data_IF_236013192575
#
_entry.id   IF_236013192575
#
_cell.length_a   1.000
_cell.length_b   1.000
_cell.length_c   1.000
_cell.angle_alpha   90.00
_cell.angle_beta   90.00
_cell.angle_gamma   90.00
#
_symmetry.space_group_name_H-M   'P 1'
#
loop_
_entity.id
_entity.type
_entity.pdbx_description
1 polymer ?
#
# COMPACT_ATOMS: atom_id res chain seq x y z
N UNK A 1 -0.59 14.00 15.98
CA UNK A 1 0.17 14.66 17.36
C UNK A 1 0.89 13.71 17.38
N UNK A 2 2.51 14.31 17.36
CA UNK A 2 3.46 13.39 18.19
C UNK A 2 3.00 13.73 19.95
N UNK A 3 3.32 12.21 19.94
CA UNK A 3 3.00 11.38 21.05
C UNK A 3 4.36 12.09 22.17
N UNK A 4 4.46 13.16 22.37
CA UNK A 4 5.35 13.82 23.07
C UNK A 4 4.88 13.49 24.58
N UNK A 5 5.44 13.25 25.93
CA UNK A 5 5.09 13.75 27.10
C UNK A 5 5.08 15.61 27.04
N UNK A 6 4.53 15.77 28.25
CA UNK A 6 4.30 17.00 28.22
C UNK A 6 5.49 18.03 28.13
N UNK A 7 5.60 18.91 27.20
CA UNK A 7 6.50 19.63 26.74
C UNK A 7 7.48 20.17 27.83
N UNK A 8 8.26 20.09 28.82
CA UNK A 8 9.24 20.70 29.62
C UNK A 8 10.18 21.24 28.96
N UNK A 9 10.08 22.54 28.95
CA UNK A 9 11.00 23.64 28.22
C UNK A 9 12.96 23.16 28.80
N UNK A 10 12.20 22.10 29.51
CA UNK A 10 14.21 22.01 30.39
C UNK A 10 14.56 20.37 30.17
N UNK A 11 13.35 19.72 29.11
CA UNK A 11 14.04 18.38 29.04
C UNK A 11 14.21 18.58 26.86
N UNK A 12 15.40 18.70 27.00
CA UNK A 12 16.04 18.20 25.52
C UNK A 12 15.55 17.26 24.74
N UNK A 13 15.23 15.78 25.64
CA UNK A 13 14.87 14.69 25.41
C UNK A 13 13.59 14.46 24.22
N UNK A 14 12.68 15.40 24.06
CA UNK A 14 11.32 14.99 23.67
C UNK A 14 11.10 16.18 22.43
N UNK A 15 12.47 16.60 21.51
CA UNK A 15 12.37 17.77 20.93
C UNK A 15 11.98 17.03 19.14
N UNK A 16 11.90 15.35 19.41
CA UNK A 16 12.18 14.72 18.00
C UNK A 16 10.75 14.88 17.85
N UNK A 17 10.12 15.13 17.07
CA UNK A 17 8.77 14.93 16.72
C UNK A 17 8.59 13.60 15.65
N UNK A 18 8.06 12.66 16.26
CA UNK A 18 7.72 11.40 15.32
C UNK A 18 7.07 11.14 13.71
N UNK A 19 6.25 12.09 13.82
CA UNK A 19 5.16 12.24 13.36
C UNK A 19 5.79 12.89 11.67
N UNK A 20 6.68 13.63 11.61
CA UNK A 20 7.38 14.47 10.78
C UNK A 20 8.68 13.78 10.28
N UNK A 21 9.55 13.87 11.36
CA UNK A 21 10.86 13.59 11.58
C UNK A 21 11.50 12.48 11.28
N UNK A 22 10.78 11.28 12.06
CA UNK A 22 10.98 9.83 11.56
C UNK A 22 10.74 9.25 10.41
N UNK A 23 12.08 8.58 10.15
CA UNK A 23 12.09 8.24 8.75
C UNK A 23 12.03 6.38 8.55
N UNK A 24 10.60 6.07 8.56
CA UNK A 24 10.75 4.67 8.76
C UNK A 24 10.50 3.79 7.96
N UNK A 25 10.88 2.22 7.28
CA UNK A 25 10.37 1.93 6.29
C UNK A 25 8.91 1.69 6.70
N UNK A 26 8.03 1.80 5.49
CA UNK A 26 6.49 1.46 5.37
C UNK A 26 6.47 -0.09 5.17
N UNK A 27 7.20 -0.80 5.30
CA UNK A 27 6.70 -2.47 4.67
C UNK A 27 5.55 -2.49 3.28
N UNK A 28 4.74 -3.29 3.93
CA UNK A 28 3.58 -3.62 2.92
C UNK A 28 2.67 -2.38 3.12
N UNK A 29 2.56 -1.05 3.80
CA UNK A 29 2.07 0.13 3.34
C UNK A 29 2.67 0.89 2.05
N UNK A 30 3.53 0.45 1.86
CA UNK A 30 3.57 0.87 0.34
C UNK A 30 3.12 0.52 -0.84
N UNK A 31 2.89 -1.01 -1.06
CA UNK A 31 2.17 -1.57 -2.29
C UNK A 31 0.92 -0.87 -2.56
N UNK A 32 0.07 -0.58 -1.86
CA UNK A 32 -0.67 0.57 -2.98
C UNK A 32 -0.24 1.65 -3.92
N UNK A 33 0.80 1.91 -4.03
CA UNK A 33 1.55 2.96 -4.95
C UNK A 33 1.34 1.65 -6.26
N UNK A 34 1.68 0.80 -6.06
CA UNK A 34 2.19 0.12 -6.91
C UNK A 34 1.04 -0.72 -7.47
N UNK A 35 -0.10 -1.12 -6.76
CA UNK A 35 -1.79 -0.83 -7.17
C UNK A 35 -2.32 -0.24 -7.78
N UNK A 36 -1.71 0.67 -7.16
CA UNK A 36 -2.57 2.36 -7.99
C UNK A 36 -2.15 2.66 -9.76
N UNK A 37 -0.76 2.27 -9.65
CA UNK A 37 -0.30 2.06 -11.09
C UNK A 37 -0.36 1.10 -11.77
N UNK A 38 -0.96 0.10 -11.17
CA UNK A 38 -0.81 -0.90 -12.30
C UNK A 38 -2.71 -0.73 -12.80
N UNK A 39 -3.49 -0.66 -11.71
CA UNK A 39 -4.85 -0.21 -12.21
C UNK A 39 -5.16 1.09 -13.00
N UNK A 40 -4.64 2.44 -12.73
CA UNK A 40 -4.57 3.16 -13.74
C UNK A 40 -3.78 3.09 -15.15
N UNK A 41 -3.11 2.37 -15.30
CA UNK A 41 -2.21 1.67 -16.66
C UNK A 41 -3.26 0.81 -17.43
N UNK A 42 -4.66 0.17 -16.33
CA UNK A 42 -5.59 -0.45 -17.40
C UNK A 42 -5.76 -1.92 -17.11
N UNK A 43 -5.08 -2.39 -15.91
CA UNK A 43 -4.65 -3.82 -15.49
C UNK A 43 -6.10 -4.12 -14.48
N UNK A 44 -7.66 -4.64 -14.51
CA UNK A 44 -8.59 -4.81 -14.08
C UNK A 44 -7.67 -5.57 -12.27
N UNK A 45 -8.47 -5.24 -11.63
CA UNK A 45 -8.45 -5.49 -10.10
C UNK A 45 -8.64 -7.15 -10.22
N UNK A 46 -9.45 -7.99 -10.96
CA UNK A 46 -9.15 -9.46 -11.02
C UNK A 46 -8.32 -9.75 -11.69
N UNK A 47 -7.54 -8.93 -12.59
CA UNK A 47 -6.03 -9.62 -13.44
C UNK A 47 -5.05 -10.31 -12.68
N UNK A 48 -4.81 -11.98 -12.98
CA UNK A 48 -4.33 -12.55 -12.47
C UNK A 48 -2.90 -12.57 -12.70
N UNK A 49 -2.12 -12.97 -11.28
CA UNK A 49 -0.41 -12.96 -11.60
C UNK A 49 -0.29 -14.39 -10.79
N UNK A 50 1.07 -14.74 -10.59
CA UNK A 50 1.38 -16.30 -10.57
C UNK A 50 1.55 -15.71 -9.06
N UNK A 51 1.56 -16.64 -7.53
CA UNK A 51 2.11 -16.56 -6.56
C UNK A 51 3.24 -17.63 -6.75
N UNK A 52 4.46 -16.95 -7.25
CA UNK A 52 5.55 -17.77 -6.72
C UNK A 52 7.01 -17.48 -6.95
N UNK A 53 7.63 -17.37 -6.02
CA UNK A 53 9.03 -17.00 -5.91
C UNK A 53 9.63 -16.51 -6.73
N UNK A 54 10.42 -15.31 -7.36
CA UNK A 54 11.15 -14.83 -8.78
C UNK A 54 12.18 -15.13 -7.96
N UNK A 55 13.81 -15.17 -8.52
CA UNK A 55 14.92 -14.77 -7.88
C UNK A 55 15.78 -14.05 -9.01
N UNK A 56 16.28 -13.01 -8.15
CA UNK A 56 17.02 -12.26 -9.18
C UNK A 56 18.68 -12.33 -8.94
N UNK A 57 19.62 -11.90 -9.44
CA UNK A 57 20.96 -12.10 -9.18
C UNK A 57 21.50 -10.61 -9.28
N UNK A 58 21.82 -9.46 -8.23
CA UNK A 58 22.32 -8.78 -8.30
C UNK A 58 23.45 -8.36 -8.03
N UNK A 59 24.18 -8.37 -9.15
CA UNK A 59 25.82 -8.63 -8.59
C UNK A 59 26.09 -10.05 -8.36
N UNK A 60 26.64 -9.95 -7.13
CA UNK A 60 27.28 -11.50 -6.22
C UNK A 60 25.89 -11.82 -5.00
N UNK A 61 24.70 -10.99 -5.42
CA UNK A 61 23.74 -11.16 -4.24
C UNK A 61 22.82 -11.51 -5.06
N UNK A 62 22.13 -12.84 -4.45
CA UNK A 62 21.06 -13.59 -4.81
C UNK A 62 19.51 -13.16 -3.96
N UNK A 63 18.65 -12.19 -4.53
CA UNK A 63 17.52 -11.87 -3.92
C UNK A 63 16.37 -12.46 -4.32
N UNK A 64 15.70 -13.21 -3.26
CA UNK A 64 14.27 -13.93 -3.63
C UNK A 64 13.17 -13.30 -2.80
N UNK A 65 12.62 -12.82 -3.14
CA UNK A 65 11.49 -12.16 -1.73
C UNK A 65 10.60 -13.42 -1.86
N UNK A 66 9.90 -13.56 -0.46
CA UNK A 66 9.05 -14.90 -0.37
C UNK A 66 7.93 -13.89 0.67
N UNK A 67 6.64 -14.70 0.35
CA UNK A 67 5.72 -14.24 1.60
C UNK A 67 6.30 -14.71 2.75
N UNK A 68 5.09 -13.65 3.73
CA UNK A 68 5.41 -13.30 5.08
C UNK A 68 5.48 -14.35 5.61
N UNK A 69 4.55 -15.43 5.63
CA UNK A 69 4.02 -17.05 5.47
C UNK A 69 4.82 -17.85 5.22
N UNK A 70 5.51 -17.91 4.01
CA UNK A 70 6.67 -18.34 3.81
C UNK A 70 6.29 -19.33 2.78
N UNK A 71 4.51 -18.66 2.43
CA UNK A 71 3.35 -19.72 1.53
C UNK A 71 3.70 -19.16 0.22
N UNK A 72 3.78 -20.12 -0.86
CA UNK A 72 3.45 -19.66 -2.67
C UNK A 72 2.02 -20.61 -2.62
N UNK A 73 1.54 -20.00 -3.90
CA UNK A 73 0.50 -20.37 -4.63
C UNK A 73 0.55 -20.39 -5.71
N UNK A 74 -0.85 -20.75 -6.58
CA UNK A 74 -1.08 -21.05 -7.70
C UNK A 74 -1.16 -19.46 -8.29
N UNK A 75 -2.29 -19.29 -9.57
CA UNK A 75 -2.66 -17.94 -10.10
C UNK A 75 -3.35 -16.96 -9.05
N UNK A 76 -3.66 -16.11 -8.84
CA UNK A 76 -3.98 -15.35 -7.64
C UNK A 76 -4.47 -13.71 -8.38
N UNK A 77 -5.59 -13.40 -7.80
CA UNK A 77 -6.10 -12.02 -8.64
C UNK A 77 -5.30 -10.97 -7.79
N UNK A 78 -5.27 -9.56 -8.00
CA UNK A 78 -4.52 -8.34 -7.69
C UNK A 78 -5.29 -8.06 -6.80
N UNK A 79 -6.68 -7.77 -6.56
CA UNK A 79 -7.68 -8.16 -5.57
C UNK A 79 -6.86 -8.94 -4.35
N UNK A 80 -7.23 -10.01 -4.48
CA UNK A 80 -6.50 -10.92 -3.60
C UNK A 80 -5.11 -11.08 -3.44
N UNK A 81 -4.38 -10.43 -3.75
CA UNK A 81 -2.91 -10.35 -3.53
C UNK A 81 -3.02 -9.22 -2.69
N UNK A 82 -3.72 -7.96 -3.01
CA UNK A 82 -3.29 -7.18 -1.66
C UNK A 82 -4.43 -7.15 -0.82
N UNK A 83 -5.31 -8.01 -0.78
CA UNK A 83 -6.10 -8.05 0.64
C UNK A 83 -5.24 -9.25 1.59
N UNK A 84 -4.58 -10.38 1.10
CA UNK A 84 -3.64 -11.06 1.97
C UNK A 84 -2.13 -10.67 2.10
N UNK A 85 -2.20 -9.65 0.84
CA UNK A 85 -0.29 -8.77 1.25
C UNK A 85 0.81 -9.34 0.65
N UNK A 86 0.51 -10.51 -0.43
CA UNK A 86 1.57 -11.19 -0.76
C UNK A 86 3.02 -10.70 -1.40
N UNK A 87 3.56 -10.99 -1.33
CA UNK A 87 4.91 -10.25 -1.60
C UNK A 87 5.50 -10.97 -3.14
N UNK A 88 5.41 -12.14 -3.44
CA UNK A 88 6.31 -12.69 -4.40
C UNK A 88 4.59 -11.67 -5.72
N UNK A 89 3.45 -12.28 -5.71
CA UNK A 89 3.13 -11.22 -6.36
C UNK A 89 3.12 -9.78 -6.53
N UNK A 90 3.15 -8.73 -5.71
CA UNK A 90 3.65 -8.02 -5.61
C UNK A 90 4.88 -7.09 -6.68
N UNK A 91 5.75 -8.22 -6.47
CA UNK A 91 6.99 -8.07 -6.96
C UNK A 91 6.93 -8.56 -8.84
N UNK A 92 6.14 -9.61 -8.60
CA UNK A 92 6.05 -9.85 -9.92
C UNK A 92 5.18 -9.10 -10.58
N UNK A 93 4.10 -8.34 -10.21
CA UNK A 93 3.01 -7.71 -10.76
C UNK A 93 4.31 -6.42 -11.41
N UNK A 94 5.43 -5.67 -10.71
CA UNK A 94 6.25 -4.38 -10.90
C UNK A 94 6.91 -5.18 -11.86
N UNK A 95 7.67 -6.32 -11.71
CA UNK A 95 8.61 -6.67 -12.61
C UNK A 95 8.31 -7.06 -14.40
N UNK A 96 7.09 -7.75 -14.02
CA UNK A 96 6.52 -7.88 -15.51
C UNK A 96 5.44 -6.79 -16.11
N UNK A 97 4.44 -5.86 -15.43
CA UNK A 97 3.90 -5.16 -15.57
C UNK A 97 4.15 -3.35 -15.51
N UNK A 98 5.09 -3.22 -14.83
CA UNK A 98 5.29 -1.90 -14.53
C UNK A 98 7.04 -1.61 -14.71
N UNK A 99 7.02 -0.33 -13.99
CA UNK A 99 8.70 -0.20 -13.99
C UNK A 99 8.98 0.58 -12.62
N UNK A 100 9.91 0.74 -11.83
CA UNK A 100 10.44 1.24 -10.91
C UNK A 100 9.91 3.13 -10.30
N UNK A 101 10.49 3.68 -11.67
CA UNK A 101 10.28 5.11 -11.97
C UNK A 101 8.73 5.33 -11.83
N UNK A 102 7.68 4.63 -12.79
CA UNK A 102 5.86 4.91 -12.81
C UNK A 102 5.76 4.68 -11.19
N UNK A 103 5.93 3.46 -10.59
CA UNK A 103 5.32 3.79 -9.19
C UNK A 103 5.93 4.46 -8.68
N UNK A 104 7.36 5.24 -8.90
CA UNK A 104 7.94 6.34 -7.61
C UNK A 104 7.18 7.61 -8.22
N UNK A 105 6.71 7.39 -9.58
CA UNK A 105 5.99 8.57 -10.09
C UNK A 105 4.55 8.57 -9.26
N UNK A 106 3.78 7.34 -9.27
CA UNK A 106 2.61 7.66 -8.07
C UNK A 106 2.45 7.91 -6.84
N UNK A 107 3.82 7.32 -6.03
CA UNK A 107 4.14 7.65 -4.86
C UNK A 107 4.20 9.38 -4.44
N UNK A 108 5.34 9.94 -5.80
CA UNK A 108 5.46 11.17 -5.57
C UNK A 108 3.81 12.26 -5.86
N UNK A 109 3.41 11.74 -6.57
CA UNK A 109 2.12 12.65 -6.51
C UNK A 109 0.75 12.68 -5.40
N UNK A 110 1.11 11.42 -4.99
CA UNK A 110 0.57 11.09 -3.39
C UNK A 110 0.91 11.95 -2.43
N UNK A 111 1.93 12.55 -2.36
CA UNK A 111 3.00 13.63 -1.46
C UNK A 111 3.79 12.77 -0.93
N UNK A 112 4.33 11.70 -1.15
CA UNK A 112 5.68 11.33 -0.69
C UNK A 112 7.55 12.01 -1.09
N UNK A 113 7.34 12.62 -0.58
CA UNK A 113 8.67 13.77 -0.51
C UNK A 113 10.28 13.00 -0.35
N UNK A 114 10.05 12.27 0.55
CA UNK A 114 11.14 10.83 0.86
C UNK A 114 11.91 10.71 -0.30
N UNK A 115 13.28 10.63 0.27
CA UNK A 115 14.10 9.89 -1.53
C UNK A 115 13.63 8.29 -1.56
N UNK A 116 13.04 8.03 -2.98
CA UNK A 116 13.28 6.34 -2.85
C UNK A 116 13.83 6.30 -3.80
N UNK A 117 14.65 4.60 -3.64
CA UNK A 117 15.28 4.46 -4.15
C UNK A 117 14.94 3.11 -5.76
N UNK A 118 15.41 3.80 -6.57
CA UNK A 118 15.02 3.10 -7.98
C UNK A 118 15.27 1.36 -7.72
N UNK A 119 15.08 0.82 -7.13
CA UNK A 119 15.04 -0.65 -7.15
C UNK A 119 14.13 -0.98 -7.11
N UNK A 120 13.78 -2.69 -7.34
CA UNK A 120 12.67 -3.69 -7.52
C UNK A 120 12.13 -3.84 -5.84
N UNK A 121 13.33 -3.91 -5.05
CA UNK A 121 12.77 -3.90 -3.30
C UNK A 121 11.99 -2.89 -3.06
N UNK A 122 11.88 -1.56 -3.47
CA UNK A 122 11.27 -0.34 -3.25
C UNK A 122 9.31 -0.85 -3.21
N UNK A 123 9.41 -2.06 -4.19
CA UNK A 123 7.80 -2.27 -4.03
C UNK A 123 7.09 -2.88 -2.57
N UNK A 124 8.44 -2.95 -1.91
CA UNK A 124 7.95 -4.12 -0.75
C UNK A 124 7.91 -2.91 0.25
N UNK A 125 8.15 -1.60 0.41
CA UNK A 125 8.81 -0.68 1.11
C UNK A 125 9.86 -0.69 1.60
N UNK A 126 11.14 -0.59 1.04
CA UNK A 126 12.34 -1.06 1.73
C UNK A 126 13.26 0.54 2.25
N UNK A 127 12.24 1.80 0.81
CA UNK A 127 12.77 3.28 0.97
C UNK A 127 12.16 4.03 2.61
N UNK A 128 12.75 4.61 2.85
CA UNK A 128 12.35 5.09 4.49
C UNK A 128 11.10 6.09 4.38
N UNK A 129 10.00 6.58 4.91
CA UNK A 129 9.19 7.85 4.86
C UNK A 129 8.63 7.89 5.82
N UNK A 130 7.95 8.99 6.43
CA UNK A 130 7.41 9.57 7.63
C UNK A 130 5.92 8.97 7.83
N UNK A 131 5.23 8.84 9.12
CA UNK A 131 4.22 8.61 9.47
C UNK A 131 3.26 9.72 8.60
N UNK A 132 3.85 11.22 8.42
CA UNK A 132 3.11 12.23 7.88
C UNK A 132 2.91 12.23 6.37
N UNK A 133 3.85 11.87 5.73
CA UNK A 133 3.50 11.14 4.27
C UNK A 133 3.25 10.30 4.36
N UNK A 134 3.09 9.26 4.52
CA UNK A 134 1.95 8.17 4.68
C UNK A 134 0.96 8.69 4.72
N UNK A 135 0.31 9.19 5.97
CA UNK A 135 -1.29 9.95 6.19
C UNK A 135 -1.52 10.99 4.82
N UNK A 136 -0.39 11.76 4.90
CA UNK A 136 -1.19 12.63 3.09
C UNK A 136 -1.29 11.53 1.95
N UNK A 137 -0.29 10.72 1.59
CA UNK A 137 -0.54 9.97 0.78
C UNK A 137 -2.04 8.92 0.87
N UNK A 138 -2.10 8.62 2.12
CA UNK A 138 -3.48 7.90 1.85
C UNK A 138 -4.66 8.94 2.10
N UNK A 139 -4.87 10.01 2.32
CA UNK A 139 -5.83 11.01 2.20
C UNK A 139 -6.33 10.85 0.75
N UNK A 140 -5.08 11.08 -0.21
CA UNK A 140 -5.16 10.97 -1.62
C UNK A 140 -6.97 9.91 -1.45
N UNK A 141 -6.50 8.89 -1.16
CA UNK A 141 -7.55 7.86 -1.32
C UNK A 141 -9.23 8.23 -0.90
N UNK A 142 -9.33 8.79 0.57
CA UNK A 142 -9.89 9.29 0.87
C UNK A 142 -10.87 10.63 0.49
N UNK A 143 -9.83 11.60 -0.76
CA UNK A 143 -10.14 12.53 -1.16
C UNK A 143 -10.79 12.01 -2.61
N UNK A 144 -10.77 11.26 -2.72
CA UNK A 144 -11.16 10.89 -4.68
C UNK A 144 -9.99 10.88 -5.16
N UNK A 145 -8.85 10.95 -4.86
CA UNK A 145 -7.77 11.27 -5.81
C UNK A 145 -7.19 12.26 -5.95
N UNK A 146 -7.43 12.82 -5.07
CA UNK A 146 -7.01 14.38 -4.98
C UNK A 146 -6.23 14.56 -3.63
N UNK A 147 -4.81 14.90 -3.70
CA UNK A 147 -3.75 15.03 -2.57
C UNK A 147 -3.66 16.54 -2.48
N UNK A 148 -4.01 16.67 -1.08
CA UNK A 148 -3.93 18.10 -0.25
C UNK A 148 -2.96 18.00 0.36
N UNK A 149 -1.91 19.23 0.29
CA UNK A 149 -0.60 18.65 1.68
C UNK A 149 -1.25 19.51 3.31
N UNK A 150 -0.35 18.21 3.96
CA UNK A 150 -0.87 17.97 5.26
C UNK A 150 -0.81 19.33 5.85
N UNK A 151 -1.46 19.97 6.00
CA UNK A 151 -1.10 21.25 7.55
C UNK A 151 -1.45 21.60 8.55
N UNK A 152 -0.68 22.73 9.68
CA UNK A 152 -1.50 22.00 11.07
C UNK A 152 -1.68 23.47 11.64
N UNK A 153 -1.77 24.59 10.78
CA UNK A 153 -1.89 25.93 10.55
C UNK A 153 -2.97 26.71 9.58
N UNK A 154 -4.05 27.26 9.87
CA UNK A 154 -4.15 27.45 8.33
C UNK A 154 -4.42 28.92 8.65
N UNK A 155 -5.00 29.99 9.26
CA UNK A 155 -4.79 31.24 9.91
C UNK A 155 -3.97 31.43 11.21
N UNK A 156 -3.91 32.33 11.10
CA UNK A 156 -2.57 33.28 12.57
C UNK A 156 -3.70 34.74 12.32
N UNK A 157 -4.65 35.11 13.77
CA UNK A 157 -5.06 35.93 13.84
C UNK A 157 -4.71 36.80 15.49
N UNK A 158 -4.67 38.14 15.41
CA UNK A 158 -4.03 39.03 16.52
C UNK A 158 -5.16 38.68 17.88
N UNK A 159 -5.16 39.16 18.80
CA UNK A 159 -6.16 39.20 19.75
C UNK A 159 -7.44 40.19 19.37
N UNK A 160 -7.46 40.81 18.31
CA UNK A 160 -9.01 41.00 18.01
C UNK A 160 -9.35 40.52 16.89
N UNK A 161 -8.77 39.46 16.39
CA UNK A 161 -9.48 38.53 15.04
C UNK A 161 -9.06 39.24 13.93
N UNK A 162 -8.30 40.20 13.51
CA UNK A 162 -7.49 40.51 12.70
C UNK A 162 -6.62 39.60 12.03
N UNK A 163 -7.00 39.43 10.81
CA UNK A 163 -6.41 38.67 9.82
C UNK A 163 -4.62 38.40 10.03
N UNK A 164 -3.84 37.87 10.53
CA UNK A 164 -1.91 38.40 10.22
C UNK A 164 -1.74 37.77 9.29
N UNK A 165 -1.64 36.20 9.11
CA UNK A 165 -1.31 35.12 7.91
C UNK A 165 -2.75 34.18 8.30
N UNK A 166 -2.73 33.33 6.40
CA UNK A 166 -3.66 32.72 5.93
C UNK A 166 -2.39 31.91 5.34
N UNK A 167 -2.79 30.51 5.50
CA UNK A 167 -1.50 29.52 4.35
C UNK A 167 -2.93 28.98 3.93
N UNK A 168 -2.67 28.55 2.68
CA UNK A 168 -3.42 28.07 1.51
C UNK A 168 -3.08 26.59 1.24
N UNK A 169 -3.69 25.66 1.26
CA UNK A 169 -2.48 24.38 1.46
C UNK A 169 -2.27 23.87 -0.47
N UNK A 170 -1.69 23.35 -0.59
CA UNK A 170 -1.45 22.82 -2.30
C UNK A 170 -2.63 21.71 -2.78
N UNK A 171 -2.91 22.06 -3.23
CA UNK A 171 -3.57 20.60 -3.80
C UNK A 171 -3.37 20.19 -5.35
N UNK A 172 -3.67 18.64 -5.61
CA UNK A 172 -3.23 18.72 -7.10
C UNK A 172 -4.16 17.05 -7.00
N UNK A 173 -4.67 16.61 -8.19
CA UNK A 173 -5.08 15.40 -8.81
C UNK A 173 -3.86 14.54 -8.98
N UNK A 174 -4.03 13.24 -8.28
CA UNK A 174 -3.32 12.76 -7.93
C UNK A 174 -3.31 11.51 -9.01
N UNK A 175 -4.29 10.82 -8.47
CA UNK A 175 -4.78 9.47 -9.40
C UNK A 175 -6.25 9.87 -9.94
N UNK A 176 -6.74 9.42 -10.93
CA UNK A 176 -8.10 9.34 -11.53
C UNK A 176 -9.25 8.66 -10.82
N UNK A 177 -9.47 9.55 -10.68
CA UNK A 177 -11.10 9.22 -9.82
C UNK A 177 -11.92 7.77 -9.61
N UNK A 178 -11.94 7.30 -10.63
CA UNK A 178 -12.03 5.53 -11.15
C UNK A 178 -11.36 4.26 -10.82
N UNK A 179 -9.55 4.88 -11.07
CA UNK A 179 -8.53 4.30 -10.35
C UNK A 179 -8.73 4.30 -8.58
N UNK A 180 -9.27 5.26 -8.45
CA UNK A 180 -9.22 5.85 -6.77
C UNK A 180 -10.03 5.05 -6.11
N UNK A 181 -11.08 4.69 -6.99
CA UNK A 181 -12.80 3.96 -6.22
C UNK A 181 -11.94 2.46 -6.44
N UNK A 182 -11.60 1.68 -7.57
CA UNK A 182 -11.44 0.37 -7.78
C UNK A 182 -10.46 0.25 -6.72
N UNK A 183 -9.14 0.98 -6.01
CA UNK A 183 -7.81 0.97 -5.05
C UNK A 183 -8.80 1.03 -3.55
N UNK A 184 -10.15 2.43 -3.37
CA UNK A 184 -10.20 1.80 -2.31
C UNK A 184 -11.31 0.52 -1.99
N UNK A 185 -12.32 0.44 -3.45
CA UNK A 185 -12.66 -1.22 -3.07
C UNK A 185 -11.96 -2.96 -2.82
N UNK A 186 -9.90 -1.82 -3.33
CA UNK A 186 -9.29 -3.25 -2.85
C UNK A 186 -8.94 -3.15 -1.61
N UNK A 187 -8.64 -2.34 -0.85
CA UNK A 187 -8.40 -1.59 0.44
C UNK A 187 -9.72 -1.71 1.31
N UNK A 188 -10.64 -1.76 0.97
CA UNK A 188 -11.73 -2.17 1.80
C UNK A 188 -11.65 -3.47 2.43
N UNK A 189 -11.60 -4.50 1.24
CA UNK A 189 -11.70 -6.28 1.38
C UNK A 189 -10.30 -6.91 2.23
N UNK A 190 -8.55 -5.42 2.11
CA UNK A 190 -7.82 -5.80 3.31
C UNK A 190 -8.47 -6.00 4.61
N UNK A 191 -9.34 -4.56 5.17
CA UNK A 191 -9.97 -4.56 6.17
C UNK A 191 -11.18 -5.47 6.65
N UNK A 192 -12.18 -5.74 5.64
CA UNK A 192 -13.02 -6.94 5.93
C UNK A 192 -12.92 -8.24 6.09
N UNK A 193 -12.07 -8.49 5.12
CA UNK A 193 -11.58 -10.07 5.03
C UNK A 193 -10.08 -10.60 4.58
N UNK A 194 -9.38 -9.68 4.67
CA UNK A 194 -7.54 -9.92 5.10
C UNK A 194 -6.95 -9.28 6.12
N UNK A 195 -5.51 -9.27 5.88
CA UNK A 195 -4.65 -9.02 6.77
C UNK A 195 -5.10 -7.78 7.77
N UNK A 196 -6.39 -7.26 7.79
CA UNK A 196 -6.96 -6.25 8.72
C UNK A 196 -8.24 -6.09 9.25
N UNK A 197 -8.62 -7.77 9.06
CA UNK A 197 -9.73 -8.09 9.49
C UNK A 197 -10.36 -7.94 10.58
N UNK A 198 -9.23 -7.30 11.70
CA UNK A 198 -9.52 -7.75 13.15
C UNK A 198 -9.95 -6.17 13.43
N UNK A 199 -10.23 -5.34 12.55
CA UNK A 199 -11.06 -3.93 12.44
C UNK A 199 -12.48 -4.60 12.77
N UNK A 200 -12.90 -5.17 11.87
CA UNK A 200 -14.11 -5.77 11.95
C UNK A 200 -14.32 -6.53 13.40
N UNK A 201 -13.52 -7.78 13.06
CA UNK A 201 -14.01 -9.13 14.04
C UNK A 201 -13.51 -8.77 15.52
N UNK A 202 -12.21 -7.90 15.71
CA UNK A 202 -11.87 -8.12 17.27
C UNK A 202 -12.31 -6.90 17.81
N UNK A 203 -12.21 -5.78 17.06
CA UNK A 203 -12.62 -4.27 17.59
C UNK A 203 -13.98 -3.31 17.30
N UNK A 204 -14.90 -4.92 16.40
CA UNK A 204 -16.38 -3.71 16.23
C UNK A 204 -16.11 -2.38 15.78
N UNK A 205 -15.29 -2.26 14.48
CA UNK A 205 -15.29 -0.95 13.88
C UNK A 205 -16.12 -0.73 12.49
N UNK A 206 -17.47 -1.02 12.86
CA UNK A 206 -18.30 -0.91 11.58
C UNK A 206 -18.35 0.10 10.47
N UNK A 207 -18.19 0.97 10.44
CA UNK A 207 -17.94 2.03 10.04
C UNK A 207 -17.18 1.80 8.53
N UNK A 208 -17.55 2.45 7.65
CA UNK A 208 -17.12 2.61 5.92
C UNK A 208 -15.78 2.87 6.39
N UNK A 209 -14.56 1.60 5.96
CA UNK A 209 -13.02 1.84 6.10
C UNK A 209 -12.55 0.85 5.06
N UNK A 210 -11.51 1.60 4.55
CA UNK A 210 -10.36 0.85 3.79
C UNK A 210 -8.96 0.67 4.95
N UNK A 211 -7.72 0.39 4.26
CA UNK A 211 -6.26 0.44 4.69
C UNK A 211 -5.83 -0.54 4.64
N UNK A 212 -4.47 -0.63 5.31
CA UNK A 212 -3.17 -1.70 4.96
C UNK A 212 -2.29 -1.36 5.88
N UNK A 213 -2.64 -3.08 6.47
CA UNK A 213 -1.27 -3.42 6.99
C UNK A 213 -0.25 -3.03 6.72
N UNK A 214 1.08 -2.94 7.42
CA UNK A 214 2.71 -3.00 7.22
C UNK A 214 3.51 -3.40 7.90
N UNK A 215 4.75 -4.04 7.60
CA UNK A 215 5.12 -5.09 8.77
C UNK A 215 6.68 -5.04 8.13
N UNK A 216 7.47 -4.69 8.61
CA UNK A 216 8.76 -4.91 8.07
C UNK A 216 9.70 -6.17 8.24
N UNK A 217 10.38 -6.54 7.21
CA UNK A 217 11.31 -7.66 7.37
C UNK A 217 11.90 -8.00 8.47
N UNK A 218 12.50 -7.44 8.90
CA UNK A 218 13.43 -7.25 10.74
C UNK A 218 12.67 -7.30 11.61
N UNK A 219 11.24 -7.03 11.61
CA UNK A 219 10.10 -6.69 12.78
C UNK A 219 10.51 -5.57 13.22
N UNK A 220 10.93 -4.21 13.12
CA UNK A 220 11.64 -3.34 13.72
C UNK A 220 10.30 -2.66 13.42
N UNK A 221 9.87 -2.34 12.33
CA UNK A 221 8.32 -1.54 12.42
C UNK A 221 7.04 -1.73 12.04
N UNK A 222 6.19 -1.32 12.76
CA UNK A 222 4.79 -2.22 12.46
C UNK A 222 3.73 -1.22 12.22
N UNK A 223 3.32 -0.61 11.49
CA UNK A 223 2.19 -0.14 10.85
C UNK A 223 0.92 -0.46 9.67
N UNK A 224 0.08 0.57 10.33
CA UNK A 224 -1.85 0.34 9.97
C UNK A 224 -1.91 1.97 9.18
N UNK A 225 -2.19 2.01 7.83
CA UNK A 225 -2.83 3.04 7.55
C UNK A 225 -4.02 3.15 6.88
N UNK A 226 -4.66 3.10 7.78
CA UNK A 226 -6.30 3.42 7.40
C UNK A 226 -7.19 4.48 7.42
N UNK A 227 -8.10 4.86 6.82
CA UNK A 227 -9.41 5.83 6.81
C UNK A 227 -10.46 5.21 6.09
N UNK A 228 -11.29 6.48 6.39
CA UNK A 228 -12.96 6.03 6.30
C UNK A 228 -12.90 7.40 5.02
N UNK A 229 -14.49 7.86 4.41
CA UNK A 229 -14.10 8.77 3.89
C UNK A 229 -13.98 10.59 4.52
N UNK A 230 -13.90 10.27 6.08
CA UNK A 230 -14.34 11.56 6.31
C UNK A 230 -12.54 11.63 7.63
N UNK A 231 -12.17 10.71 7.66
CA UNK A 231 -10.60 10.67 8.85
C UNK A 231 -9.74 9.56 8.49
N UNK A 232 -8.72 10.18 8.50
CA UNK A 232 -7.53 9.67 7.71
C UNK A 232 -6.53 8.89 8.62
N UNK A 233 -5.48 7.78 9.60
CA UNK A 233 -4.78 7.94 10.11
C UNK A 233 -3.89 6.86 9.82
N UNK A 234 -2.61 7.20 10.40
CA UNK A 234 -1.64 6.31 10.17
C UNK A 234 -0.90 5.87 11.45
N UNK A 235 -0.77 4.85 11.98
CA UNK A 235 -0.08 4.40 13.03
C UNK A 235 1.13 3.48 12.58
N UNK A 236 2.06 4.00 13.53
CA UNK A 236 3.25 3.18 13.60
C UNK A 236 4.02 2.98 15.03
N UNK A 237 4.34 1.72 15.12
CA UNK A 237 4.79 1.35 16.41
C UNK A 237 6.26 0.60 16.44
N UNK A 238 7.57 1.32 16.90
CA UNK A 238 8.82 0.45 16.79
C UNK A 238 9.39 1.30 17.83
N UNK A 239 10.55 1.19 17.54
CA UNK A 239 11.69 1.90 18.56
C UNK A 239 12.78 2.64 18.11
N UNK A 240 13.26 3.82 18.57
CA UNK A 240 14.26 5.13 18.27
C UNK A 240 15.43 4.16 17.84
N UNK A 241 15.87 3.83 18.82
CA UNK A 241 17.05 2.73 18.19
C UNK A 241 16.69 1.62 17.08
N UNK A 242 16.97 1.66 16.20
CA UNK A 242 16.96 0.70 15.08
C UNK A 242 17.42 -0.64 15.54
N UNK A 243 18.23 -0.99 16.13
CA UNK A 243 18.96 -2.00 16.41
C UNK A 243 17.62 -2.91 17.39
N UNK A 244 16.61 -2.54 18.20
CA UNK A 244 16.11 -2.81 18.48
C UNK A 244 14.93 -3.32 17.53
N UNK A 245 14.35 -4.63 17.78
CA UNK A 245 13.12 -5.41 17.54
C UNK A 245 12.57 -5.74 18.28
N UNK A 246 10.91 -5.82 17.73
CA UNK A 246 9.53 -6.91 18.32
C UNK A 246 10.63 -8.50 18.37
N UNK A 247 10.20 -8.95 19.46
CA UNK A 247 10.68 -10.45 19.59
C UNK A 247 10.16 -11.62 19.02
N UNK A 248 8.88 -11.27 18.10
CA UNK A 248 8.36 -12.50 17.37
C UNK A 248 7.54 -11.59 16.49
N UNK A 249 7.15 -12.22 15.47
CA UNK A 249 6.15 -11.63 14.27
C UNK A 249 4.74 -11.41 15.01
N UNK A 250 4.23 -12.23 16.06
CA UNK A 250 3.38 -12.23 17.03
C UNK A 250 3.14 -10.50 17.67
N UNK A 251 4.28 -10.14 18.14
CA UNK A 251 3.84 -9.02 18.11
C UNK A 251 4.31 -7.39 17.30
N UNK A 252 5.35 -7.78 16.74
CA UNK A 252 5.68 -6.43 15.38
C UNK A 252 5.11 -6.99 14.24
N UNK A 253 4.08 -7.69 14.18
CA UNK A 253 3.01 -6.94 12.71
C UNK A 253 2.22 -5.64 13.10
N UNK A 254 2.11 -4.89 11.48
CA UNK A 254 1.01 -3.99 12.20
C UNK A 254 -0.21 -4.04 12.39
N UNK A 255 -0.56 -5.52 11.91
CA UNK A 255 -2.22 -6.09 12.70
C UNK A 255 -2.07 -6.29 14.41
N UNK A 256 -1.23 -6.04 14.70
CA UNK A 256 -0.56 -6.50 16.36
C UNK A 256 -0.12 -5.52 16.98
N UNK A 257 0.18 -4.78 16.30
CA UNK A 257 0.60 -3.51 17.26
C UNK A 257 0.12 -2.51 16.59
N UNK A 258 -0.04 -2.06 15.42
CA UNK A 258 -0.80 -0.87 14.86
C UNK A 258 -2.03 -0.42 14.93
N UNK A 259 -2.51 -1.58 14.40
CA UNK A 259 -3.96 -1.85 13.76
C UNK A 259 -5.00 -1.61 15.06
N UNK A 260 -4.71 -2.31 16.32
CA UNK A 260 -5.59 -1.45 17.76
C UNK A 260 -5.24 -0.41 17.92
N UNK A 261 -4.31 0.35 18.02
CA UNK A 261 -4.21 1.92 18.41
C UNK A 261 -5.08 2.43 17.59
N UNK A 262 -4.94 2.17 15.90
CA UNK A 262 -5.83 2.83 15.24
C UNK A 262 -6.97 2.76 15.39
N UNK A 263 -7.46 1.25 15.50
CA UNK A 263 -9.00 1.00 15.73
C UNK A 263 -9.48 1.82 16.91
N UNK A 264 -8.62 2.11 17.71
CA UNK A 264 -9.28 2.47 19.09
C UNK A 264 -9.43 3.95 18.90
N UNK A 265 -8.53 4.62 18.36
CA UNK A 265 -8.49 6.13 17.98
C UNK A 265 -9.72 6.34 17.18
N UNK A 266 -10.17 5.66 15.73
CA UNK A 266 -11.27 5.77 14.95
C UNK A 266 -12.72 5.72 15.90
N UNK A 267 -13.12 4.46 16.46
CA UNK A 267 -13.83 4.20 17.55
C UNK A 267 -14.02 5.40 18.07
N UNK A 268 -13.08 5.72 18.87
CA UNK A 268 -13.22 7.02 19.81
C UNK A 268 -13.56 8.22 19.05
N UNK A 269 -13.10 8.55 17.53
CA UNK A 269 -13.54 9.99 17.11
C UNK A 269 -14.87 9.50 17.02
N UNK A 270 -15.33 8.33 16.07
CA UNK A 270 -16.86 8.15 15.88
C UNK A 270 -17.66 8.00 16.92
N UNK A 271 -17.56 7.99 17.90
CA UNK A 271 -18.23 8.43 19.32
C UNK A 271 -18.28 9.75 19.79
N UNK A 272 -17.51 10.73 19.16
CA UNK A 272 -17.40 11.78 20.12
C UNK A 272 -18.47 12.65 18.88
N UNK A 273 -19.62 12.91 19.71
CA UNK A 273 -20.31 14.15 18.82
C UNK A 273 -19.61 15.19 18.44
N UNK A 274 -18.96 15.85 18.87
CA UNK A 274 -18.31 16.73 18.76
C UNK A 274 -17.64 17.20 17.48
N UNK A 275 -17.48 15.88 16.88
CA UNK A 275 -16.59 15.71 15.67
C UNK A 275 -17.33 15.39 14.65
N UNK A 276 -18.64 15.15 14.31
CA UNK A 276 -19.82 15.38 13.94
C UNK A 276 -19.63 14.50 12.64
N UNK A 277 -18.86 13.28 13.48
CA UNK A 277 -18.21 12.03 12.09
C UNK A 277 -19.78 11.33 11.81
N UNK A 278 -19.92 10.89 10.96
CA UNK A 278 -20.85 10.15 10.39
C UNK A 278 -20.41 8.49 9.48
N UNK A 279 -21.20 7.85 9.70
CA UNK A 279 -21.44 7.01 8.77
C UNK A 279 -21.59 6.85 7.44
N UNK A 280 -20.56 7.46 6.35
CA UNK A 280 -20.75 7.85 4.92
C UNK A 280 -20.43 6.33 4.19
N UNK A 281 -20.78 6.25 2.96
CA UNK A 281 -19.94 5.65 2.03
C UNK A 281 -19.24 6.39 1.37
N UNK A 282 -17.79 5.81 0.70
CA UNK A 282 -17.03 5.81 -0.42
C UNK A 282 -18.21 6.69 -1.62
N UNK A 283 -17.35 7.61 -2.26
CA UNK A 283 -18.33 7.92 -3.75
C UNK A 283 -18.13 6.88 -4.88
N UNK A 284 -18.97 6.71 -5.48
CA UNK A 284 -18.72 6.02 -6.41
C UNK A 284 -18.62 6.73 -8.15
N UNK A 285 -17.82 7.20 -8.52
CA UNK A 285 -18.07 7.87 -9.93
C UNK A 285 -18.35 7.13 -10.88
N UNK A 286 -19.10 8.18 -11.56
CA UNK A 286 -20.09 7.65 -12.59
C UNK A 286 -19.28 6.80 -13.92
N UNK A 287 -18.15 7.07 -14.23
CA UNK A 287 -17.17 6.20 -14.96
C UNK A 287 -16.83 4.75 -14.19
N UNK A 288 -17.41 4.21 -13.41
CA UNK A 288 -17.19 3.05 -13.05
C UNK A 288 -18.23 1.91 -13.57
N UNK A 289 -17.48 1.00 -13.78
CA UNK A 289 -18.56 -0.25 -14.27
C UNK A 289 -18.54 -1.38 -13.40
N UNK A 290 -19.53 -1.82 -12.98
CA UNK A 290 -19.62 -2.64 -12.03
C UNK A 290 -19.99 -4.05 -12.53
N UNK A 291 -19.93 -4.87 -12.72
CA UNK A 291 -20.31 -6.29 -13.09
C UNK A 291 -19.82 -7.44 -12.12
N UNK A 292 -20.78 -8.47 -11.84
CA UNK A 292 -21.02 -9.29 -11.53
C UNK A 292 -20.31 -10.44 -11.58
N UNK A 293 -19.34 -11.22 -11.17
CA UNK A 293 -18.50 -12.01 -11.39
C UNK A 293 -18.28 -13.24 -10.65
N UNK A 294 -18.05 -14.47 -11.33
CA UNK A 294 -17.82 -15.45 -10.48
C UNK A 294 -15.89 -15.60 -9.64
N UNK A 295 -16.23 -15.90 -8.38
CA UNK A 295 -14.88 -15.83 -8.14
C UNK A 295 -13.78 -16.71 -8.29
N UNK A 296 -15.02 -18.05 -9.02
CA UNK A 296 -14.29 -19.42 -8.74
C UNK A 296 -13.48 -19.36 -10.38
N UNK A 297 -14.80 -18.79 -11.55
CA UNK A 297 -13.98 -18.55 -13.31
C UNK A 297 -13.35 -17.35 -13.64
N UNK A 298 -13.81 -16.60 -12.58
CA UNK A 298 -13.58 -15.00 -12.97
C UNK A 298 -14.26 -14.52 -14.51
N UNK A 299 -15.68 -15.14 -14.74
CA UNK A 299 -16.23 -14.61 -15.79
C UNK A 299 -17.82 -13.62 -15.13
N UNK A 300 -18.12 -13.42 -15.81
CA UNK A 300 -19.25 -12.71 -15.45
C UNK A 300 -20.81 -13.67 -15.17
N UNK A 301 -21.02 -13.30 -14.19
CA UNK A 301 -22.00 -14.31 -13.40
C UNK A 301 -23.30 -13.86 -13.31
N UNK A 302 -24.23 -14.42 -12.60
CA UNK A 302 -25.88 -14.11 -12.33
C UNK A 302 -25.11 -14.22 -10.58
N UNK A 303 -26.07 -12.91 -9.88
CA UNK A 303 -25.76 -12.29 -8.69
C UNK A 303 -26.52 -13.69 -7.38
N UNK A 304 -27.03 -14.58 -8.41
CA UNK A 304 -27.85 -15.68 -7.64
C UNK A 304 -27.06 -16.75 -7.47
N UNK A 305 -25.62 -17.02 -8.26
CA UNK A 305 -24.46 -18.21 -7.64
C UNK A 305 -24.05 -17.20 -6.48
N UNK A 306 -23.45 -18.47 -6.02
CA UNK A 306 -23.04 -18.21 -3.97
C UNK A 306 -21.45 -17.86 -4.44
N UNK A 307 -21.03 -18.16 -5.28
CA UNK A 307 -19.49 -17.87 -5.47
C UNK A 307 -19.63 -16.36 -6.10
N UNK A 308 -20.45 -15.95 -6.47
CA UNK A 308 -20.99 -14.54 -7.15
C UNK A 308 -20.07 -12.99 -6.34
N UNK A 309 -19.42 -11.87 -7.13
CA UNK A 309 -19.09 -10.89 -6.19
C UNK A 309 -19.06 -9.75 -7.30
N UNK A 310 -19.43 -8.40 -6.89
CA UNK A 310 -19.20 -7.50 -7.73
C UNK A 310 -17.98 -7.11 -7.95
N UNK A 311 -17.55 -7.03 -9.34
CA UNK A 311 -16.04 -6.78 -9.31
C UNK A 311 -15.97 -5.12 -9.96
N UNK A 312 -15.03 -4.46 -9.53
CA UNK A 312 -15.59 -2.68 -9.95
C UNK A 312 -14.27 -2.33 -11.26
N UNK A 313 -14.83 -1.76 -12.12
CA UNK A 313 -13.59 -1.47 -13.19
C UNK A 313 -13.81 -0.09 -13.83
N UNK A 314 -12.58 0.45 -14.04
CA UNK A 314 -12.34 1.47 -14.66
C UNK A 314 -12.46 1.37 -16.02
N UNK A 315 -12.42 2.57 -16.73
CA UNK A 315 -13.10 1.50 -18.43
C UNK A 315 -12.23 1.30 -19.01
N UNK A 316 -10.44 1.58 -18.90
CA UNK A 316 -9.68 0.66 -19.50
C UNK A 316 -9.33 -0.68 -18.63
N UNK A 317 -9.71 -1.00 -17.61
CA UNK A 317 -9.66 -2.15 -16.71
C UNK A 317 -11.11 -2.63 -17.53
N UNK A 318 -12.14 -2.42 -17.83
CA UNK A 318 -13.05 -3.10 -18.13
C UNK A 318 -12.81 -3.20 -20.00
N UNK A 319 -11.99 -2.46 -20.28
CA UNK A 319 -11.65 -2.47 -22.09
C UNK A 319 -10.66 -4.09 -21.91
N UNK A 320 -9.45 -4.06 -21.01
CA UNK A 320 -9.02 -5.07 -20.70
C UNK A 320 -9.50 -6.70 -20.61
N UNK A 321 -10.21 -6.41 -19.73
CA UNK A 321 -11.17 -7.62 -18.91
C UNK A 321 -11.64 -8.01 -20.32
N UNK A 322 -12.41 -7.56 -21.11
CA UNK A 322 -13.19 -7.90 -22.34
C UNK A 322 -12.33 -8.19 -23.80
N UNK A 323 -11.03 -7.97 -23.43
CA UNK A 323 -10.17 -8.36 -24.38
C UNK A 323 -9.52 -9.53 -24.26
N UNK A 324 -9.28 -9.55 -23.17
CA UNK A 324 -8.75 -10.90 -22.76
C UNK A 324 -9.47 -11.91 -21.52
N UNK A 325 -10.50 -12.69 -22.32
CA UNK A 325 -11.02 -13.32 -21.56
C UNK A 325 -10.37 -14.66 -21.12
N UNK A 326 -10.78 -14.97 -19.71
CA UNK A 326 -9.88 -16.00 -18.76
C UNK A 326 -10.22 -17.01 -19.59
N UNK A 327 -8.94 -17.71 -19.72
CA UNK A 327 -8.92 -18.99 -21.11
C UNK A 327 -9.18 -20.12 -19.34
N UNK A 328 -10.02 -21.14 -18.92
CA UNK A 328 -10.31 -22.19 -18.25
C UNK A 328 -9.13 -23.20 -18.38
N UNK A 329 -7.53 -22.98 -17.37
CA UNK A 329 -7.33 -24.17 -17.47
C UNK A 329 -7.79 -25.31 -16.79
N UNK A 330 -8.42 -25.84 -17.59
CA UNK A 330 -9.06 -27.29 -17.26
C UNK A 330 -7.22 -27.78 -16.84
N UNK A 331 -7.25 -27.99 -15.12
CA UNK A 331 -6.03 -28.91 -14.60
C UNK A 331 -6.23 -29.92 -14.98
N UNK A 332 -5.67 -30.42 -16.10
CA UNK A 332 -4.79 -31.66 -16.30
C UNK A 332 -3.84 -31.43 -16.85
N UNK A 333 -3.19 -31.50 -16.05
CA UNK A 333 -1.20 -31.41 -16.02
C UNK A 333 -0.89 -33.20 -16.32
N UNK A 334 -0.87 -33.41 -17.70
CA UNK A 334 -0.20 -34.72 -18.21
C UNK A 334 1.14 -34.23 -17.87
N UNK A 335 2.05 -35.29 -17.70
CA UNK A 335 3.78 -34.75 -17.29
C UNK A 335 4.24 -35.00 -18.58
N UNK A 336 4.90 -34.09 -19.35
CA UNK A 336 5.12 -33.87 -20.20
C UNK A 336 6.36 -35.02 -20.16
N UNK A 337 6.74 -36.20 -20.87
CA UNK A 337 7.64 -36.95 -21.22
C UNK A 337 9.31 -35.59 -22.20
N UNK A 338 9.96 -35.67 -21.87
CA UNK A 338 11.35 -35.12 -22.34
C UNK A 338 11.22 -35.40 -23.90
N UNK A 339 11.62 -34.18 -24.59
CA UNK A 339 12.22 -34.55 -26.09
C UNK A 339 13.63 -33.69 -26.14
N UNK A 340 14.56 -33.94 -26.09
CA UNK A 340 16.26 -32.92 -26.01
C UNK A 340 16.13 -32.68 -28.07
N UNK A 341 16.47 -31.69 -28.34
CA UNK A 341 17.14 -31.06 -29.20
C UNK A 341 16.35 -30.22 -30.14
N UNK A 342 16.98 -28.89 -29.69
CA UNK A 342 17.26 -27.76 -30.97
C UNK A 342 18.11 -26.36 -30.50
N UNK A 343 19.24 -26.45 -30.64
CA UNK A 343 19.81 -25.42 -30.70
C UNK A 343 19.20 -24.18 -31.75
N UNK A 344 18.83 -23.03 -31.64
CA UNK A 344 18.43 -22.05 -32.46
C UNK A 344 19.45 -20.73 -31.62
N UNK A 345 20.68 -20.46 -32.02
CA UNK A 345 20.99 -19.23 -32.13
C UNK A 345 20.39 -17.57 -33.03
N UNK A 346 20.49 -16.64 -32.14
CA UNK A 346 20.33 -15.12 -32.77
C UNK A 346 19.59 -14.14 -32.02
N UNK A 347 20.56 -12.80 -31.62
CA UNK A 347 20.47 -11.92 -31.60
C UNK A 347 20.06 -11.21 -30.68
N UNK A 348 20.76 -10.70 -29.51
CA UNK A 348 21.56 -9.67 -28.67
C UNK A 348 20.01 -8.41 -28.53
N UNK A 349 19.80 -8.02 -26.87
CA UNK A 349 19.24 -7.49 -26.84
C UNK A 349 20.71 -6.14 -25.84
N UNK A 350 20.66 -5.16 -25.78
CA UNK A 350 21.70 -4.58 -25.28
C UNK A 350 21.72 -4.34 -23.86
N UNK A 351 22.59 -4.64 -23.36
CA UNK A 351 23.25 -4.42 -21.85
C UNK A 351 22.75 -3.02 -21.30
N UNK A 352 21.74 -2.98 -20.05
CA UNK A 352 21.22 -1.77 -19.41
C UNK A 352 22.45 -1.77 -18.28
N UNK A 353 23.56 -1.15 -18.65
CA UNK A 353 24.30 -0.82 -17.50
C UNK A 353 23.79 -0.17 -16.39
N UNK A 354 23.71 -0.57 -15.06
CA UNK A 354 23.14 -0.12 -14.18
C UNK A 354 23.79 0.03 -13.38
N UNK A 355 24.69 1.11 -13.12
CA UNK A 355 25.79 1.51 -12.04
C UNK A 355 25.03 1.60 -10.78
N UNK A 356 25.61 1.05 -9.82
CA UNK A 356 25.39 1.13 -8.24
C UNK A 356 25.91 1.97 -7.74
N UNK A 357 26.36 2.90 -7.11
CA UNK A 357 27.64 3.22 -6.41
C UNK A 357 27.76 2.52 -5.78
N UNK A 358 28.94 1.80 -5.10
CA UNK A 358 29.47 1.64 -3.83
C UNK A 358 29.57 2.25 -2.76
N UNK A 359 28.99 1.93 -1.94
CA UNK A 359 29.08 2.20 -0.32
C UNK A 359 30.55 2.05 0.08
N UNK A 360 31.68 3.06 0.14
CA UNK A 360 32.88 2.57 1.16
C UNK A 360 32.18 2.64 2.39
N UNK A 361 33.08 2.00 3.41
CA UNK A 361 32.65 1.85 4.72
C UNK A 361 33.27 3.29 5.44
N UNK A 362 32.30 3.97 5.94
CA UNK A 362 33.15 5.03 6.94
C UNK A 362 33.78 4.48 7.75
N UNK A 363 34.91 5.16 7.52
CA UNK A 363 36.30 4.83 8.80
C UNK A 363 35.76 5.52 9.73
N UNK A 364 35.68 4.61 11.56
CA UNK A 364 35.74 4.94 12.57
C UNK A 364 36.40 6.16 12.85
N UNK A 365 36.32 7.76 13.25
CA UNK A 365 37.37 8.45 13.99
C UNK A 365 36.71 8.28 15.59
N UNK A 366 37.74 7.42 16.32
CA UNK A 366 37.43 7.78 18.03
C UNK A 366 38.43 9.19 17.86
N UNK A 367 37.33 9.55 18.75
CA UNK A 367 37.46 10.33 19.98
C UNK A 367 36.31 10.73 20.72
#
# INVERSE_FOLDING_TARGET
MGWGKQFSPDEYKYQFDHVWQAKRQPGSTFKPFVYTAAIDKGLPANFHVLDQPLTFTIGNTVWSPRNSDGSSGGMTTLRSALTQSLNQVTVRLAYEQLSTPEIISYARRMGISSTLDSNLSLVLGTSVVSPLELAGAFSTFANNGVWQEPVSILKVEDKHSRLISEYIPNRRFAIDPATNFVMISMLKDVVNKGTGAAVRSRYAFNMEAAGKTGTTQSMRDAWFAGFTPQLVAVVWTGFDDERIKFTSMEYGQGARAALPIWAGFMKRCYSDPSLKLQNRNFSIPETIIAVPISAQSNRPSDMLNSDAYVEYFTPKGFQYYQAHPVQQNNGTASPAEGDSTAARSGNGNPEMQTAFPAQQPKEEKVF
#
